data_IF_098296486292
#
_entry.id   IF_098296486292
#
_cell.length_a   1.000
_cell.length_b   1.000
_cell.length_c   1.000
_cell.angle_alpha   90.00
_cell.angle_beta   90.00
_cell.angle_gamma   90.00
#
_symmetry.space_group_name_H-M   'P 1'
#
loop_
_entity.id
_entity.type
_entity.pdbx_description
1 polymer ?
#
# COMPACT_ATOMS: atom_id res chain seq x y z
N UNK A 1 22.68 -37.49 -16.71
CA UNK A 1 22.11 -37.34 -16.48
C UNK A 1 20.70 -36.45 -16.26
N UNK A 2 20.34 -35.81 -17.48
CA UNK A 2 19.70 -34.31 -17.09
C UNK A 2 18.08 -35.09 -17.06
N UNK A 3 17.56 -34.84 -15.76
CA UNK A 3 15.84 -34.88 -15.40
C UNK A 3 15.54 -33.19 -16.05
N UNK A 4 14.48 -33.74 -17.15
CA UNK A 4 13.38 -32.62 -17.08
C UNK A 4 12.66 -31.79 -16.39
N UNK A 5 12.72 -30.40 -16.57
CA UNK A 5 12.02 -29.54 -15.67
C UNK A 5 10.73 -29.48 -15.97
N UNK A 6 9.70 -29.78 -14.98
CA UNK A 6 8.33 -29.11 -15.36
C UNK A 6 8.14 -28.02 -15.51
N UNK A 7 6.87 -27.48 -16.49
CA UNK A 7 7.19 -26.00 -16.76
C UNK A 7 6.07 -25.56 -15.57
N UNK A 8 6.57 -24.43 -14.80
CA UNK A 8 6.76 -23.61 -13.71
C UNK A 8 5.84 -22.43 -14.51
N UNK A 9 4.45 -22.66 -15.04
CA UNK A 9 3.54 -21.70 -15.11
C UNK A 9 3.00 -20.98 -13.69
N UNK A 10 3.38 -20.25 -13.15
CA UNK A 10 2.00 -19.60 -12.07
C UNK A 10 2.62 -19.46 -11.05
N UNK A 11 4.35 -19.43 -10.54
CA UNK A 11 5.13 -18.48 -9.82
C UNK A 11 5.52 -17.33 -9.57
N UNK A 12 4.76 -16.56 -8.18
CA UNK A 12 5.35 -15.37 -8.37
C UNK A 12 7.28 -15.28 -9.04
N UNK A 13 7.57 -14.65 -9.66
CA UNK A 13 9.00 -14.32 -10.34
C UNK A 13 9.93 -13.72 -9.01
N UNK A 14 9.78 -12.97 -7.74
CA UNK A 14 10.41 -13.39 -6.89
C UNK A 14 10.43 -14.41 -5.91
N UNK A 15 9.61 -15.61 -6.04
CA UNK A 15 9.32 -16.88 -5.46
C UNK A 15 10.45 -18.03 -6.30
N UNK A 16 10.65 -17.42 -7.40
CA UNK A 16 11.51 -18.15 -8.57
C UNK A 16 12.97 -17.82 -8.51
N UNK A 17 13.00 -15.64 -8.30
CA UNK A 17 14.47 -15.75 -7.81
C UNK A 17 14.67 -16.37 -6.81
N UNK A 18 13.98 -16.21 -5.84
CA UNK A 18 14.20 -16.23 -4.10
C UNK A 18 14.78 -18.21 -4.21
N UNK A 19 14.04 -19.14 -4.21
CA UNK A 19 13.99 -20.58 -4.73
C UNK A 19 15.56 -20.61 -5.82
N UNK A 20 15.49 -19.86 -6.83
CA UNK A 20 16.87 -20.02 -7.48
C UNK A 20 18.01 -19.44 -6.58
N UNK A 21 17.85 -18.66 -6.14
CA UNK A 21 19.11 -18.13 -4.58
C UNK A 21 18.86 -19.68 -4.01
N UNK A 22 18.30 -20.09 -3.76
CA UNK A 22 17.96 -21.70 -2.95
C UNK A 22 18.96 -22.66 -3.47
N UNK A 23 18.58 -22.54 -5.27
CA UNK A 23 19.08 -23.61 -5.80
C UNK A 23 20.57 -23.54 -6.52
N UNK A 24 21.55 -22.29 -6.42
CA UNK A 24 21.94 -21.80 -6.93
C UNK A 24 22.92 -22.03 -5.47
N UNK A 25 23.57 -23.30 -4.88
CA UNK A 25 24.59 -23.82 -3.76
C UNK A 25 25.33 -23.05 -3.48
N UNK A 26 24.86 -21.77 -3.25
CA UNK A 26 26.33 -20.71 -2.90
C UNK A 26 26.07 -19.67 -1.63
N UNK A 27 24.64 -20.02 -0.76
CA UNK A 27 24.56 -19.36 0.71
C UNK A 27 24.80 -20.31 1.49
N UNK A 28 25.00 -21.52 1.40
CA UNK A 28 24.74 -22.26 2.99
C UNK A 28 25.89 -23.06 2.53
N UNK A 29 26.99 -23.64 3.20
CA UNK A 29 27.32 -24.76 3.19
C UNK A 29 27.07 -26.29 3.93
N UNK A 30 25.77 -26.04 4.92
CA UNK A 30 24.75 -27.29 5.59
C UNK A 30 23.57 -26.47 5.50
N UNK A 31 22.48 -27.07 5.54
CA UNK A 31 21.09 -26.91 5.81
C UNK A 31 20.86 -26.46 6.96
N UNK A 32 19.82 -25.71 7.18
CA UNK A 32 19.08 -24.53 8.14
C UNK A 32 18.29 -25.89 8.68
N UNK A 33 18.65 -26.10 10.58
CA UNK A 33 17.52 -26.69 11.16
C UNK A 33 16.28 -25.91 11.77
N UNK A 34 16.17 -24.87 11.85
CA UNK A 34 15.08 -23.58 12.09
C UNK A 34 14.87 -22.70 11.17
N UNK A 35 13.62 -22.56 10.89
CA UNK A 35 13.43 -21.52 9.99
C UNK A 35 11.75 -20.79 10.56
N UNK A 36 11.90 -19.43 10.25
CA UNK A 36 10.51 -18.93 10.54
C UNK A 36 10.04 -18.13 9.23
N UNK A 37 8.69 -18.32 9.23
CA UNK A 37 8.25 -17.38 7.92
C UNK A 37 7.08 -16.18 8.90
N UNK A 38 7.37 -15.05 8.17
CA UNK A 38 6.38 -13.81 9.01
C UNK A 38 5.61 -13.90 7.75
N UNK A 39 4.77 -14.30 7.77
CA UNK A 39 3.31 -13.68 7.25
C UNK A 39 1.67 -13.88 7.83
N UNK A 40 1.38 -13.07 8.75
CA UNK A 40 0.84 -13.16 9.77
C UNK A 40 -0.99 -12.94 9.06
N UNK A 41 -1.19 -12.59 7.80
CA UNK A 41 -2.64 -12.26 6.79
C UNK A 41 -1.85 -11.42 5.77
N UNK A 42 -3.62 -10.79 5.01
CA UNK A 42 -4.51 -11.37 5.03
C UNK A 42 -4.78 -12.95 4.15
N UNK A 43 -5.56 -13.24 4.23
CA UNK A 43 -6.24 -14.96 4.02
C UNK A 43 -5.69 -15.52 2.83
N UNK A 44 -6.03 -14.89 1.83
CA UNK A 44 -5.69 -14.82 0.34
C UNK A 44 -4.05 -15.16 0.01
N UNK A 45 -3.29 -14.14 0.90
CA UNK A 45 -1.75 -13.70 1.21
C UNK A 45 -1.32 -15.25 2.02
N UNK A 46 -1.90 -15.84 2.92
CA UNK A 46 -1.68 -16.73 3.19
C UNK A 46 -1.73 -18.43 2.21
N UNK A 47 -2.47 -18.43 1.65
CA UNK A 47 -2.63 -19.55 0.92
C UNK A 47 -1.98 -19.71 -0.69
N UNK A 48 -1.24 -18.26 -0.80
CA UNK A 48 -0.48 -17.91 -1.64
C UNK A 48 1.23 -17.99 -1.27
N UNK A 49 1.48 -18.06 0.21
CA UNK A 49 2.36 -18.65 0.92
C UNK A 49 2.70 -19.75 0.98
N UNK A 50 1.57 -20.60 1.41
CA UNK A 50 2.03 -21.99 1.33
C UNK A 50 2.64 -22.85 0.62
N UNK A 51 2.80 -22.63 -0.89
CA UNK A 51 3.70 -22.93 -2.02
C UNK A 51 5.11 -23.14 -1.35
N UNK A 52 5.44 -21.50 -0.45
CA UNK A 52 6.93 -21.65 -0.47
C UNK A 52 7.48 -22.46 0.79
N UNK A 53 6.48 -22.56 2.07
CA UNK A 53 6.81 -23.99 3.06
C UNK A 53 6.74 -25.05 2.36
N UNK A 54 6.07 -25.84 1.59
CA UNK A 54 6.49 -26.68 0.59
C UNK A 54 7.46 -27.18 0.37
N UNK A 55 8.12 -25.62 -0.65
CA UNK A 55 9.18 -26.04 -1.83
C UNK A 55 10.53 -25.72 -0.29
N UNK A 56 10.11 -25.26 0.92
CA UNK A 56 10.91 -25.22 1.94
C UNK A 56 11.44 -26.65 2.72
N UNK A 57 10.39 -27.22 2.97
CA UNK A 57 9.74 -28.44 3.58
C UNK A 57 10.88 -30.34 2.27
N UNK A 58 10.16 -29.82 1.16
CA UNK A 58 10.87 -30.54 -0.09
C UNK A 58 12.38 -30.27 0.10
N UNK A 59 12.93 -29.24 -0.09
CA UNK A 59 14.40 -29.18 0.08
C UNK A 59 15.12 -29.31 1.33
N UNK A 60 14.75 -29.07 2.63
CA UNK A 60 14.97 -28.89 3.49
C UNK A 60 14.28 -30.31 4.47
N UNK A 61 14.12 -31.52 4.70
CA UNK A 61 12.59 -31.97 5.14
C UNK A 61 12.77 -32.20 6.95
N UNK A 62 14.12 -32.28 7.09
CA UNK A 62 14.18 -32.05 8.79
C UNK A 62 14.24 -30.85 9.24
N UNK A 63 13.83 -29.52 8.72
CA UNK A 63 13.88 -28.19 9.13
C UNK A 63 12.86 -27.96 10.16
N UNK A 64 12.66 -27.49 11.06
CA UNK A 64 11.44 -26.88 12.08
C UNK A 64 11.53 -26.07 11.33
N UNK A 65 10.18 -25.29 10.65
CA UNK A 65 9.42 -24.55 10.09
C UNK A 65 8.49 -23.44 10.93
N UNK A 66 8.87 -22.72 11.57
CA UNK A 66 7.71 -21.72 12.51
C UNK A 66 7.00 -20.85 11.53
N UNK A 67 5.45 -21.07 11.91
CA UNK A 67 4.97 -20.07 10.90
C UNK A 67 4.28 -19.02 12.24
N UNK A 68 4.61 -17.23 11.51
CA UNK A 68 3.97 -16.44 12.39
C UNK A 68 2.59 -16.04 11.40
N UNK A 69 1.37 -16.38 11.86
CA UNK A 69 0.01 -15.68 11.85
C UNK A 69 -1.00 -15.08 12.78
N UNK A 70 -1.51 -14.53 11.92
CA UNK A 70 -3.03 -13.89 13.18
C UNK A 70 -4.25 -15.53 13.46
N UNK A 71 -4.21 -15.53 14.41
CA UNK A 71 -4.95 -16.42 15.26
C UNK A 71 -6.33 -16.80 14.39
N UNK A 72 -6.83 -15.81 13.71
CA UNK A 72 -7.87 -15.52 12.78
C UNK A 72 -7.89 -16.39 11.27
N UNK A 73 -6.78 -16.91 11.04
CA UNK A 73 -6.02 -17.73 10.03
C UNK A 73 -5.14 -18.94 10.35
N UNK A 74 -5.12 -19.30 11.46
CA UNK A 74 -4.52 -20.14 11.84
C UNK A 74 -4.69 -21.38 11.79
N UNK A 75 -6.03 -21.53 11.51
CA UNK A 75 -6.52 -23.02 10.98
C UNK A 75 -6.01 -23.34 9.56
N UNK A 76 -6.22 -22.92 8.66
CA UNK A 76 -5.02 -22.67 7.26
C UNK A 76 -4.20 -23.74 7.44
N UNK A 77 -3.46 -23.28 8.42
CA UNK A 77 -2.26 -24.17 8.92
C UNK A 77 -2.22 -25.17 9.30
N UNK A 78 -3.63 -26.06 9.75
CA UNK A 78 -4.18 -27.18 10.62
C UNK A 78 -3.44 -28.22 9.63
N UNK A 79 -3.39 -29.22 10.23
CA UNK A 79 -3.10 -30.55 9.19
C UNK A 79 -1.70 -29.90 8.25
N UNK A 80 -1.43 -29.44 8.14
CA UNK A 80 -0.04 -29.02 7.43
C UNK A 80 1.17 -29.61 7.58
N UNK A 81 1.56 -31.00 6.97
CA UNK A 81 3.14 -31.38 6.80
C UNK A 81 4.12 -30.40 6.84
N UNK A 82 4.29 -29.46 6.12
CA UNK A 82 5.52 -28.00 5.90
C UNK A 82 5.73 -27.53 6.88
N UNK A 83 4.82 -27.27 7.86
CA UNK A 83 4.63 -26.38 8.92
C UNK A 83 4.73 -26.97 10.12
N UNK A 84 5.73 -26.63 11.04
CA UNK A 84 5.61 -27.67 12.11
C UNK A 84 5.45 -26.69 13.75
N UNK A 85 5.48 -25.53 13.47
CA UNK A 85 4.86 -24.88 14.75
C UNK A 85 4.37 -23.32 14.43
N UNK A 86 2.70 -23.27 14.74
CA UNK A 86 2.14 -21.87 14.61
C UNK A 86 2.59 -21.08 15.83
N UNK A 87 2.97 -19.60 15.26
CA UNK A 87 3.02 -18.82 16.55
C UNK A 87 2.11 -17.54 15.89
N UNK A 88 1.33 -17.18 16.93
CA UNK A 88 0.18 -16.65 17.08
C UNK A 88 0.59 -14.88 16.95
N UNK A 89 0.34 -14.58 16.04
CA UNK A 89 0.31 -12.91 16.44
C UNK A 89 -0.50 -12.35 16.84
N UNK A 90 -0.96 -11.49 17.67
CA UNK A 90 -2.12 -10.98 18.84
C UNK A 90 -2.63 -9.71 18.04
N UNK A 91 -2.66 -9.45 16.64
CA UNK A 91 -3.04 -8.72 15.76
C UNK A 91 -4.93 -7.65 16.34
N UNK A 92 -5.61 -8.37 16.94
CA UNK A 92 -6.74 -7.82 17.39
C UNK A 92 -6.22 -6.93 18.97
N UNK A 93 -5.48 -7.52 19.55
CA UNK A 93 -5.20 -6.86 21.02
C UNK A 93 -4.18 -5.94 20.47
N UNK A 94 -3.11 -6.00 19.11
CA UNK A 94 -2.65 -4.85 19.29
C UNK A 94 -3.60 -3.28 18.23
N UNK A 95 -4.65 -3.45 18.76
CA UNK A 95 -5.81 -2.03 18.59
C UNK A 95 -6.16 -1.46 19.85
N UNK A 96 -5.84 -0.15 20.38
CA UNK A 96 -6.54 0.71 21.32
C UNK A 96 -5.40 1.13 21.84
N UNK A 97 -5.52 1.47 23.16
CA UNK A 97 -4.67 2.52 24.05
C UNK A 97 -3.74 1.45 24.42
N UNK A 98 -3.85 0.61 24.93
CA UNK A 98 -3.08 -0.84 25.79
C UNK A 98 -2.23 -1.39 24.69
N UNK A 99 -1.80 -0.87 23.27
CA UNK A 99 -1.26 -1.63 21.95
C UNK A 99 0.09 -2.23 22.90
N UNK A 100 0.70 -0.67 22.80
CA UNK A 100 2.33 -1.06 23.29
C UNK A 100 2.50 -2.39 24.14
N UNK A 101 1.77 -2.33 24.85
CA UNK A 101 2.16 -3.44 25.99
C UNK A 101 1.66 -4.81 25.94
N UNK A 102 0.83 -4.51 24.56
CA UNK A 102 0.56 -5.96 24.15
C UNK A 102 1.15 -6.58 23.11
N UNK A 103 1.73 -5.23 22.67
CA UNK A 103 3.30 -5.83 21.45
C UNK A 103 4.38 -6.36 23.03
N UNK A 104 4.95 -5.37 23.46
CA UNK A 104 5.96 -5.71 24.20
C UNK A 104 5.55 -6.98 25.17
N UNK A 105 4.52 -7.57 25.42
CA UNK A 105 4.27 -9.01 26.26
C UNK A 105 4.79 -10.22 25.01
N UNK A 106 3.91 -10.07 23.93
CA UNK A 106 4.07 -10.51 22.82
C UNK A 106 5.25 -11.24 22.48
N UNK A 107 6.40 -9.44 21.87
CA UNK A 107 7.34 -9.39 22.25
C UNK A 107 8.57 -10.91 23.06
N UNK A 108 8.44 -9.86 24.21
CA UNK A 108 8.84 -10.52 25.55
C UNK A 108 8.34 -12.32 25.52
N UNK A 109 7.36 -12.64 25.02
CA UNK A 109 7.09 -14.41 24.77
C UNK A 109 7.85 -14.71 23.74
N UNK A 110 8.27 -13.88 22.33
CA UNK A 110 9.40 -14.25 21.58
C UNK A 110 10.81 -13.95 22.28
N UNK A 111 10.86 -13.74 22.80
CA UNK A 111 12.23 -13.50 23.36
C UNK A 111 12.56 -14.82 24.31
N UNK A 112 11.87 -15.34 24.67
CA UNK A 112 11.86 -16.80 25.57
C UNK A 112 11.98 -17.93 24.72
N UNK A 113 11.85 -18.01 23.38
CA UNK A 113 11.86 -18.63 22.22
C UNK A 113 13.08 -18.89 21.71
N UNK A 114 13.79 -20.30 21.38
CA UNK A 114 15.11 -20.19 20.62
C UNK A 114 14.84 -19.25 19.70
N UNK A 115 15.99 -18.62 19.36
CA UNK A 115 16.13 -17.71 17.68
C UNK A 115 16.14 -19.03 16.68
N UNK A 116 15.67 -18.70 15.67
CA UNK A 116 15.56 -19.47 14.62
C UNK A 116 17.05 -19.10 13.61
N UNK A 117 17.54 -20.01 12.57
CA UNK A 117 18.58 -19.22 12.14
C UNK A 117 18.24 -18.61 10.75
N UNK A 118 16.98 -18.94 10.13
CA UNK A 118 16.49 -17.99 8.93
C UNK A 118 15.47 -17.62 9.51
N UNK A 119 14.78 -16.67 9.13
CA UNK A 119 13.62 -15.61 9.36
C UNK A 119 13.42 -15.30 7.80
N UNK A 120 11.98 -15.94 7.27
CA UNK A 120 11.57 -15.41 6.05
C UNK A 120 10.21 -14.11 5.89
N UNK A 121 10.30 -13.11 5.89
CA UNK A 121 9.26 -11.88 5.84
C UNK A 121 8.65 -12.23 4.73
N UNK A 122 7.57 -12.63 4.12
CA UNK A 122 7.08 -13.09 2.85
C UNK A 122 5.77 -11.92 3.32
N UNK A 123 5.39 -10.68 3.87
CA UNK A 123 4.41 -9.91 3.81
C UNK A 123 4.77 -8.80 3.61
N UNK A 124 6.42 -8.29 3.37
CA UNK A 124 6.82 -6.51 2.72
C UNK A 124 6.36 -5.68 3.22
N UNK A 125 6.50 -5.65 5.16
CA UNK A 125 5.53 -4.34 5.27
C UNK A 125 6.84 -4.36 6.65
N UNK A 126 6.35 -2.55 6.89
CA UNK A 126 7.38 -2.30 8.34
C UNK A 126 6.71 -3.41 9.37
N UNK A 127 5.80 -3.26 9.70
CA UNK A 127 5.43 -4.04 10.94
C UNK A 127 5.58 -5.28 10.95
N UNK A 128 5.56 -6.06 9.90
CA UNK A 128 6.20 -7.71 9.62
C UNK A 128 7.67 -7.80 9.49
N UNK A 129 8.22 -6.82 9.01
CA UNK A 129 9.92 -6.60 9.34
C UNK A 129 10.39 -6.43 10.65
N UNK A 130 9.72 -5.64 11.66
CA UNK A 130 9.33 -5.45 13.09
C UNK A 130 9.29 -6.72 13.86
N UNK A 131 8.19 -7.85 13.28
CA UNK A 131 8.15 -8.94 13.87
C UNK A 131 9.57 -9.69 13.53
N UNK A 132 10.00 -9.94 12.46
CA UNK A 132 10.88 -10.87 12.00
C UNK A 132 12.03 -10.32 12.75
N UNK A 133 12.28 -8.82 12.99
CA UNK A 133 13.68 -8.31 13.48
C UNK A 133 13.49 -9.01 15.68
N UNK A 134 12.16 -9.34 15.56
CA UNK A 134 11.91 -9.85 17.08
C UNK A 134 12.03 -10.83 17.19
N UNK A 135 12.40 -11.92 16.37
CA UNK A 135 12.76 -13.09 15.97
C UNK A 135 14.02 -13.78 16.18
N UNK A 136 15.06 -12.52 16.56
CA UNK A 136 16.78 -12.45 16.35
C UNK A 136 17.26 -13.67 15.81
N UNK A 137 17.17 -14.01 14.43
CA UNK A 137 17.23 -14.77 13.31
C UNK A 137 18.90 -14.57 13.24
N UNK A 138 19.67 -15.17 13.02
CA UNK A 138 20.77 -15.14 12.54
C UNK A 138 20.91 -14.38 11.13
N UNK A 139 20.19 -14.81 10.14
CA UNK A 139 19.64 -14.14 8.68
C UNK A 139 18.14 -13.86 8.73
N UNK A 140 18.19 -12.89 8.28
CA UNK A 140 16.91 -12.56 8.05
C UNK A 140 16.99 -11.68 6.56
N UNK A 141 15.90 -12.75 5.68
CA UNK A 141 15.02 -12.25 3.82
C UNK A 141 13.70 -12.06 3.86
N UNK A 142 14.12 -10.96 3.47
CA UNK A 142 12.42 -10.05 3.27
C UNK A 142 12.39 -9.73 2.12
N UNK A 143 11.44 -9.48 1.09
CA UNK A 143 10.58 -8.08 0.22
C UNK A 143 11.41 -7.15 1.27
N UNK A 144 12.28 -6.59 0.29
CA UNK A 144 12.84 -5.35 0.95
C UNK A 144 12.29 -4.61 -0.09
N UNK A 145 11.18 -3.04 0.32
CA UNK A 145 10.96 -2.35 -0.78
C UNK A 145 12.09 -1.60 -1.13
N UNK A 146 12.86 -2.14 -2.09
CA UNK A 146 14.16 -1.93 -2.42
C UNK A 146 13.50 0.19 -2.52
N UNK A 147 14.27 1.39 -2.01
CA UNK A 147 13.27 2.85 -2.02
C UNK A 147 14.02 3.46 -3.16
N UNK A 148 14.70 2.53 -4.18
CA UNK A 148 14.97 3.15 -5.50
C UNK A 148 14.08 2.79 -6.58
N UNK A 149 13.25 3.30 -6.66
CA UNK A 149 11.89 3.59 -7.50
C UNK A 149 11.20 2.59 -7.91
N UNK A 150 9.98 2.19 -7.02
CA UNK A 150 9.49 0.90 -7.14
C UNK A 150 8.62 1.08 -8.38
N UNK A 151 8.76 0.27 -9.55
CA UNK A 151 7.96 -0.26 -10.82
C UNK A 151 6.42 -0.74 -10.06
N UNK A 152 5.52 -0.12 -10.63
CA UNK A 152 4.33 -0.40 -10.35
C UNK A 152 3.72 -0.66 -11.49
N UNK A 153 3.34 -1.65 -12.23
CA UNK A 153 3.22 -2.19 -13.26
C UNK A 153 1.56 -2.14 -13.54
N UNK A 154 0.62 -0.52 -13.84
CA UNK A 154 -0.24 -0.80 -13.47
C UNK A 154 -0.93 -0.77 -15.00
N UNK A 155 -2.32 -1.42 -14.80
CA UNK A 155 -3.11 -1.87 -16.14
C UNK A 155 -3.47 -0.21 -17.05
N UNK A 156 -3.41 0.07 -18.14
CA UNK A 156 -3.58 0.99 -18.87
C UNK A 156 -4.82 1.96 -18.70
N UNK A 157 -6.10 0.85 -18.40
CA UNK A 157 -7.51 1.26 -18.22
C UNK A 157 -8.17 1.53 -19.43
N UNK A 158 -9.10 1.37 -19.30
CA UNK A 158 -10.49 2.37 -20.59
C UNK A 158 -11.00 3.45 -20.21
N UNK A 159 -10.88 4.38 -21.48
CA UNK A 159 -12.21 5.48 -20.81
C UNK A 159 -13.18 5.63 -20.69
N UNK A 160 -13.97 5.85 -19.63
CA UNK A 160 -15.42 5.55 -18.78
C UNK A 160 -15.92 6.69 -20.22
N UNK A 161 -17.30 6.29 -20.07
CA UNK A 161 -18.39 6.94 -20.79
C UNK A 161 -18.79 8.42 -20.22
N UNK A 162 -19.10 9.56 -21.11
CA UNK A 162 -19.17 10.75 -20.66
C UNK A 162 -17.95 11.84 -20.17
N UNK A 163 -17.08 11.68 -21.05
CA UNK A 163 -16.21 12.23 -20.75
C UNK A 163 -16.44 13.56 -21.31
N UNK A 164 -15.48 14.68 -21.25
CA UNK A 164 -15.62 16.31 -21.94
C UNK A 164 -14.85 15.84 -23.28
N UNK A 165 -15.12 16.62 -24.17
CA UNK A 165 -14.59 17.15 -25.26
C UNK A 165 -13.14 16.97 -25.47
N UNK A 166 -13.01 18.06 -24.35
CA UNK A 166 -11.52 18.80 -23.91
C UNK A 166 -10.49 17.81 -23.80
N UNK A 167 -9.18 18.11 -24.30
CA UNK A 167 -8.14 16.90 -24.40
C UNK A 167 -7.45 17.22 -22.86
N UNK A 168 -7.16 17.88 -22.02
CA UNK A 168 -6.99 18.04 -20.64
C UNK A 168 -8.18 18.63 -19.70
N UNK A 169 -7.73 18.30 -18.68
CA UNK A 169 -8.62 18.19 -17.29
C UNK A 169 -8.41 17.90 -15.94
N UNK A 170 -8.94 18.42 -15.21
CA UNK A 170 -8.57 17.53 -13.40
C UNK A 170 -9.36 16.61 -12.90
N UNK A 171 -8.84 15.67 -12.39
CA UNK A 171 -9.37 14.74 -11.96
C UNK A 171 -9.65 14.94 -9.66
N UNK A 172 -10.72 15.33 -9.53
CA UNK A 172 -10.85 15.15 -8.67
C UNK A 172 -11.78 13.62 -7.58
N UNK A 173 -10.71 13.49 -6.54
CA UNK A 173 -11.42 12.17 -6.38
C UNK A 173 -11.65 12.74 -4.62
N UNK A 174 -12.80 12.97 -4.25
CA UNK A 174 -13.10 13.78 -2.77
C UNK A 174 -13.12 12.91 -1.42
N UNK A 175 -13.61 11.73 -1.58
CA UNK A 175 -13.74 10.61 -0.91
C UNK A 175 -12.88 9.61 -0.54
N UNK A 176 -13.27 9.67 0.16
CA UNK A 176 -12.16 8.14 0.88
C UNK A 176 -13.07 7.41 2.15
N UNK A 177 -13.06 6.10 2.43
CA UNK A 177 -13.59 5.75 3.52
C UNK A 177 -12.90 5.75 5.07
N UNK A 178 -13.95 6.17 5.93
CA UNK A 178 -13.63 6.43 7.47
C UNK A 178 -13.97 7.98 7.62
N UNK A 179 -14.54 8.11 8.95
CA UNK A 179 -15.20 9.26 9.06
C UNK A 179 -13.83 10.67 9.02
N UNK A 180 -14.13 11.60 8.05
CA UNK A 180 -13.73 13.12 8.22
C UNK A 180 -12.51 13.12 7.72
N UNK A 181 -12.67 11.93 6.88
CA UNK A 181 -11.47 12.20 5.38
C UNK A 181 -11.52 12.74 4.40
N UNK A 182 -13.22 12.76 3.58
CA UNK A 182 -14.07 13.08 2.97
C UNK A 182 -13.80 14.90 3.02
N UNK A 183 -13.88 15.20 2.13
CA UNK A 183 -14.03 16.80 1.60
C UNK A 183 -15.30 16.97 1.94
N UNK A 184 -15.81 18.08 2.36
CA UNK A 184 -17.18 18.52 2.93
C UNK A 184 -17.52 19.08 1.34
N UNK A 185 -19.21 18.79 0.80
CA UNK A 185 -19.67 19.42 -0.66
C UNK A 185 -19.60 20.92 -0.94
N UNK A 186 -19.44 21.81 0.80
CA UNK A 186 -18.75 23.32 0.24
C UNK A 186 -17.15 23.45 -0.35
N UNK A 187 -16.51 22.53 0.19
CA UNK A 187 -14.93 22.55 -0.44
C UNK A 187 -14.88 21.49 -1.83
N UNK A 188 -15.78 21.40 -2.13
CA UNK A 188 -15.78 19.93 -3.15
C UNK A 188 -16.31 21.57 -4.73
N UNK A 189 -17.32 22.24 -3.92
CA UNK A 189 -18.09 23.14 -4.63
C UNK A 189 -17.11 24.53 -4.74
N UNK A 190 -16.37 24.89 -3.97
CA UNK A 190 -15.06 26.10 -3.64
C UNK A 190 -14.28 25.76 -4.78
N UNK A 191 -14.04 24.84 -4.79
CA UNK A 191 -12.56 23.83 -5.81
C UNK A 191 -13.00 23.97 -6.96
N UNK A 192 -14.49 23.58 -7.62
CA UNK A 192 -14.74 23.96 -8.68
C UNK A 192 -14.99 24.78 -8.99
N UNK A 193 -15.48 26.22 -8.37
CA UNK A 193 -15.69 27.46 -8.65
C UNK A 193 -14.49 28.54 -9.61
N UNK A 194 -13.62 27.88 -8.90
CA UNK A 194 -12.11 28.05 -9.38
C UNK A 194 -12.13 28.02 -10.39
N UNK A 195 -12.14 27.15 -11.64
CA UNK A 195 -11.39 27.02 -12.90
C UNK A 195 -12.71 27.42 -13.37
N UNK A 196 -12.01 28.04 -14.18
CA UNK A 196 -13.61 28.75 -15.43
C UNK A 196 -13.64 27.79 -16.81
N UNK A 197 -12.68 27.21 -17.23
CA UNK A 197 -13.28 26.80 -18.76
C UNK A 197 -12.27 25.00 -18.82
N UNK A 198 -11.66 24.86 -17.45
CA UNK A 198 -11.20 23.56 -17.73
C UNK A 198 -11.76 22.14 -16.63
N UNK A 199 -12.41 21.64 -17.54
CA UNK A 199 -12.78 20.55 -17.00
C UNK A 199 -12.37 19.64 -15.93
N UNK A 200 -13.51 19.46 -15.03
CA UNK A 200 -13.07 18.90 -13.48
C UNK A 200 -14.03 17.47 -13.42
N UNK A 201 -13.72 16.80 -13.46
CA UNK A 201 -14.17 15.09 -13.32
C UNK A 201 -14.03 15.06 -11.77
N UNK A 202 -15.45 14.71 -11.38
CA UNK A 202 -15.49 14.00 -10.10
C UNK A 202 -15.59 12.60 -9.85
N UNK A 203 -14.97 12.23 -9.53
CA UNK A 203 -14.74 10.50 -9.21
C UNK A 203 -15.03 9.71 -7.86
N UNK A 204 -15.40 8.43 -7.88
CA UNK A 204 -15.36 8.04 -6.62
C UNK A 204 -16.53 7.31 -6.21
N UNK A 205 -16.39 6.97 -5.02
CA UNK A 205 -17.59 6.72 -4.15
C UNK A 205 -18.07 7.53 -3.36
N UNK A 206 -19.32 7.94 -3.45
CA UNK A 206 -19.85 9.35 -2.73
C UNK A 206 -21.38 9.71 -3.52
N UNK A 207 -21.85 10.71 -2.64
CA UNK A 207 -22.66 11.51 -3.05
C UNK A 207 -22.33 12.92 -2.69
N UNK A 208 -23.46 13.69 -3.93
CA UNK A 208 -23.24 15.43 -4.08
C UNK A 208 -24.94 15.63 -4.33
N UNK A 209 -24.98 16.68 -3.24
CA UNK A 209 -26.54 17.09 -3.28
C UNK A 209 -26.30 18.69 -4.13
N UNK A 210 -25.22 19.62 -4.27
CA UNK A 210 -25.57 20.52 -4.78
C UNK A 210 -25.00 20.65 -5.94
N UNK A 211 -25.71 21.36 -6.95
CA UNK A 211 -25.36 21.37 -8.38
C UNK A 211 -23.99 21.43 -8.67
N UNK A 212 -23.46 21.30 -9.42
CA UNK A 212 -21.85 21.65 -10.05
C UNK A 212 -21.90 22.47 -11.01
N UNK A 213 -21.07 23.29 -11.50
CA UNK A 213 -20.77 24.23 -12.57
C UNK A 213 -21.14 23.23 -13.75
N UNK A 214 -20.97 24.13 -15.07
CA UNK A 214 -21.24 23.38 -16.02
C UNK A 214 -20.02 22.83 -16.49
N UNK A 215 -18.90 23.38 -16.17
CA UNK A 215 -17.39 22.66 -16.59
C UNK A 215 -17.01 21.46 -15.62
N UNK A 216 -17.83 21.11 -14.25
CA UNK A 216 -17.62 19.93 -13.86
C UNK A 216 -18.66 18.90 -14.60
N UNK A 217 -17.94 17.62 -14.59
CA UNK A 217 -18.41 16.40 -14.78
C UNK A 217 -18.42 15.47 -13.50
N UNK A 218 -19.86 15.19 -12.73
CA UNK A 218 -19.81 14.05 -12.07
C UNK A 218 -19.78 12.53 -12.52
N UNK A 219 -18.75 11.53 -12.26
CA UNK A 219 -18.64 10.33 -12.93
C UNK A 219 -18.87 9.58 -11.30
N UNK A 220 -19.71 10.46 -10.09
CA UNK A 220 -19.22 9.45 -8.90
C UNK A 220 -20.33 7.94 -8.96
N UNK A 221 -19.86 7.32 -8.32
CA UNK A 221 -20.78 5.75 -8.67
C UNK A 221 -20.53 5.44 -10.16
N UNK A 222 -19.97 5.24 -10.92
CA UNK A 222 -19.89 5.65 -12.47
C UNK A 222 -18.84 5.25 -13.31
N UNK A 223 -17.63 4.69 -12.18
CA UNK A 223 -16.28 3.98 -12.67
C UNK A 223 -16.39 2.83 -12.04
N UNK A 224 -15.75 2.42 -13.18
CA UNK A 224 -15.04 0.64 -12.66
C UNK A 224 -13.83 0.98 -12.43
N UNK A 225 -12.68 0.25 -11.47
CA UNK A 225 -11.82 0.24 -11.16
C UNK A 225 -10.46 0.65 -12.43
N UNK A 226 -10.89 -0.21 -13.36
CA UNK A 226 -10.12 -0.13 -14.97
C UNK A 226 -10.61 1.58 -15.80
N UNK A 227 -11.29 1.84 -15.40
CA UNK A 227 -12.22 3.43 -16.11
C UNK A 227 -11.18 4.08 -14.70
N UNK A 228 -11.10 3.77 -13.42
CA UNK A 228 -10.78 5.02 -12.75
C UNK A 228 -9.16 4.80 -12.80
N UNK A 229 -8.04 4.06 -13.09
CA UNK A 229 -6.99 3.42 -13.17
C UNK A 229 -6.68 4.76 -14.60
N UNK A 230 -7.77 4.33 -16.04
CA UNK A 230 -7.12 5.35 -17.12
C UNK A 230 -7.54 7.27 -16.56
N UNK A 231 -9.03 6.84 -16.04
CA UNK A 231 -8.43 8.41 -15.57
C UNK A 231 -7.39 9.18 -14.49
N UNK A 232 -6.83 8.46 -13.92
CA UNK A 232 -5.68 8.85 -13.27
C UNK A 232 -4.69 8.96 -13.49
N UNK A 233 -4.25 8.51 -15.18
CA UNK A 233 -3.63 8.24 -15.93
C UNK A 233 -3.54 9.31 -17.13
N UNK A 234 -4.56 9.43 -17.01
CA UNK A 234 -4.97 10.65 -18.42
C UNK A 234 -5.06 12.43 -18.24
N UNK A 235 -5.57 12.24 -16.87
CA UNK A 235 -6.16 13.32 -16.30
C UNK A 235 -4.14 14.33 -16.54
N UNK A 236 -4.75 15.98 -16.28
CA UNK A 236 -3.74 16.67 -16.41
C UNK A 236 -3.28 16.76 -15.11
N UNK A 237 -3.92 16.64 -14.12
CA UNK A 237 -3.41 17.00 -12.71
C UNK A 237 -4.87 15.91 -11.47
N UNK A 238 -4.26 15.47 -10.68
CA UNK A 238 -5.16 14.50 -10.13
C UNK A 238 -4.86 15.17 -8.49
N UNK A 239 -5.94 15.74 -8.04
CA UNK A 239 -6.09 15.99 -6.79
C UNK A 239 -7.21 15.37 -5.67
N UNK A 240 -6.59 14.73 -5.14
CA UNK A 240 -6.94 13.25 -4.28
C UNK A 240 -6.95 13.30 -2.69
N UNK A 241 -8.20 13.44 -1.76
CA UNK A 241 -7.92 12.85 -0.17
C UNK A 241 -7.18 11.22 -0.46
N UNK A 242 -6.42 11.29 0.99
CA UNK A 242 -5.87 9.89 0.85
C UNK A 242 -6.66 8.66 0.91
N UNK A 243 -6.46 7.99 -0.24
CA UNK A 243 -7.26 7.54 -0.51
C UNK A 243 -6.24 6.29 -2.06
N UNK A 244 -7.14 4.90 -2.46
CA UNK A 244 -6.61 4.48 -3.37
C UNK A 244 -6.22 5.16 -4.85
N UNK A 245 -6.83 6.04 -5.27
CA UNK A 245 -6.73 6.68 -6.32
C UNK A 245 -5.40 7.18 -6.54
N UNK A 246 -5.06 8.51 -5.40
CA UNK A 246 -3.74 9.09 -4.65
C UNK A 246 -2.81 7.65 -4.87
N UNK A 247 -2.88 6.55 -4.47
CA UNK A 247 -1.29 6.25 -4.87
C UNK A 247 -1.27 5.11 -6.17
N UNK A 248 -2.19 5.08 -7.14
CA UNK A 248 -2.30 5.11 -8.31
C UNK A 248 -1.56 6.16 -9.19
N UNK A 249 -1.88 7.32 -8.84
CA UNK A 249 -0.96 8.32 -9.40
C UNK A 249 0.33 8.70 -9.05
N UNK A 250 0.26 8.57 -7.52
CA UNK A 250 1.69 8.12 -7.01
C UNK A 250 2.46 7.59 -7.60
N UNK A 251 1.96 6.18 -8.05
CA UNK A 251 2.69 5.37 -8.76
C UNK A 251 3.19 5.57 -9.88
N UNK A 252 2.34 6.17 -11.11
CA UNK A 252 2.81 6.06 -12.68
C UNK A 252 3.14 7.50 -12.67
N UNK A 253 2.44 8.28 -11.90
CA UNK A 253 2.64 9.97 -12.29
C UNK A 253 3.02 11.18 -11.34
N UNK A 254 3.60 10.53 -10.09
CA UNK A 254 3.55 11.08 -9.13
C UNK A 254 3.60 12.59 -8.98
N UNK A 255 3.92 13.32 -9.48
CA UNK A 255 4.55 14.98 -9.84
C UNK A 255 3.27 15.60 -10.58
N UNK A 256 2.40 14.63 -11.40
CA UNK A 256 1.09 15.14 -11.01
C UNK A 256 -0.16 15.30 -10.29
N UNK A 257 0.04 14.48 -9.24
CA UNK A 257 -0.84 14.49 -7.91
C UNK A 257 -0.26 15.35 -6.90
N UNK A 258 -1.69 15.81 -6.15
CA UNK A 258 -1.84 16.66 -4.81
C UNK A 258 -2.78 15.29 -4.09
N UNK A 259 -1.73 15.00 -2.87
CA UNK A 259 -2.82 14.46 -1.90
C UNK A 259 -3.00 15.12 -0.90
N UNK A 260 -4.23 14.77 -0.47
CA UNK A 260 -4.90 15.85 0.82
C UNK A 260 -5.22 15.21 2.16
N UNK A 261 -4.10 15.27 3.07
CA UNK A 261 -4.23 14.79 3.96
C UNK A 261 -4.73 15.35 5.17
N UNK A 262 -6.58 14.97 5.61
CA UNK A 262 -7.00 15.78 6.36
C UNK A 262 -7.04 15.31 7.69
N UNK A 263 -6.71 13.74 7.90
CA UNK A 263 -6.32 13.34 9.52
C UNK A 263 -5.13 11.87 9.41
N UNK A 264 -4.90 11.94 8.41
CA UNK A 264 -3.78 11.14 8.05
C UNK A 264 -2.55 12.15 8.20
N UNK A 265 -1.34 11.04 9.08
CA UNK A 265 0.07 10.73 8.84
C UNK A 265 0.73 10.65 7.85
N UNK A 266 0.76 11.69 6.51
CA UNK A 266 1.70 11.05 5.28
C UNK A 266 2.85 10.55 5.15
N UNK A 267 3.50 10.89 6.68
CA UNK A 267 4.88 9.45 6.67
C UNK A 267 4.72 8.40 6.85
N UNK A 268 3.29 7.65 6.91
CA UNK A 268 2.65 6.07 7.30
C UNK A 268 2.18 5.83 6.23
N UNK A 269 1.27 6.57 5.40
CA UNK A 269 -0.02 6.51 4.84
C UNK A 269 0.22 7.47 3.12
N UNK A 270 0.88 8.64 3.54
CA UNK A 270 0.96 9.00 2.39
C UNK A 270 1.24 8.43 0.75
N UNK A 271 1.33 9.23 -0.31
CA UNK A 271 2.13 8.64 -1.71
C UNK A 271 3.57 7.79 -1.49
N UNK A 272 4.10 7.17 -2.21
CA UNK A 272 5.10 6.55 -2.03
C UNK A 272 5.88 7.58 -2.52
N UNK A 273 5.92 8.10 -4.14
CA UNK A 273 6.51 9.23 -4.77
C UNK A 273 6.97 10.52 -3.89
N UNK A 274 8.41 10.78 -3.70
CA UNK A 274 8.46 12.08 -3.38
C UNK A 274 8.31 12.88 -4.36
N UNK A 275 8.04 12.65 -5.82
CA UNK A 275 7.50 13.75 -6.66
C UNK A 275 5.81 14.30 -6.28
N UNK A 276 5.17 13.15 -5.75
CA UNK A 276 3.96 13.56 -5.02
C UNK A 276 3.51 15.00 -4.39
N UNK A 277 2.81 15.97 -4.26
CA UNK A 277 2.06 16.97 -3.79
C UNK A 277 1.40 16.23 -2.61
N UNK A 278 1.58 16.88 -1.44
CA UNK A 278 1.02 16.18 0.21
C UNK A 278 0.27 18.33 0.77
N UNK A 279 -1.05 18.23 0.32
CA UNK A 279 -1.83 18.87 1.53
C UNK A 279 -1.87 18.98 3.05
N UNK A 280 -1.41 19.32 4.23
CA UNK A 280 -1.28 19.12 5.68
C UNK A 280 -1.81 20.42 6.43
N UNK A 281 -2.56 20.46 6.85
CA UNK A 281 -2.32 21.49 8.33
C UNK A 281 -2.32 22.87 7.75
N UNK A 282 -2.94 23.22 6.65
CA UNK A 282 -2.78 24.44 5.82
C UNK A 282 -1.88 24.69 4.99
N UNK A 283 -0.79 23.82 4.46
CA UNK A 283 0.34 23.71 4.06
C UNK A 283 0.43 22.75 2.53
N UNK A 284 0.88 22.82 1.69
CA UNK A 284 1.07 22.12 0.64
C UNK A 284 3.03 21.68 0.56
N UNK A 285 3.34 20.95 -0.06
CA UNK A 285 4.59 20.41 0.14
C UNK A 285 4.84 19.19 -0.67
N UNK A 286 6.22 18.55 -0.50
CA UNK A 286 6.48 17.89 -1.83
C UNK A 286 6.66 16.30 -0.49
N UNK A 287 6.38 15.22 -0.81
CA UNK A 287 6.12 14.27 -0.18
C UNK A 287 7.54 14.24 0.67
N UNK A 288 7.28 13.32 1.72
CA UNK A 288 8.50 13.10 2.39
C UNK A 288 8.24 12.24 3.64
N UNK A 289 8.88 10.76 2.86
CA UNK A 289 8.43 9.74 4.20
C UNK A 289 9.66 9.42 5.11
N UNK A 290 10.33 10.18 5.15
CA UNK A 290 11.22 10.17 6.32
C UNK A 290 10.76 10.46 8.00
N UNK A 291 10.84 9.23 8.94
CA UNK A 291 10.71 9.67 9.74
C UNK A 291 10.63 10.93 10.76
N UNK A 292 11.50 11.76 9.97
CA UNK A 292 12.01 12.81 10.44
C UNK A 292 11.26 14.07 9.73
N UNK A 293 10.59 13.82 8.85
CA UNK A 293 9.51 14.88 8.36
C UNK A 293 8.40 15.54 9.13
N UNK A 294 8.83 16.73 8.94
CA UNK A 294 7.24 17.53 9.48
C UNK A 294 6.21 17.33 9.17
N UNK A 295 5.68 16.85 10.25
CA UNK A 295 3.92 16.77 10.61
C UNK A 295 3.52 18.41 10.75
N UNK A 296 2.25 18.14 10.01
CA UNK A 296 1.40 19.63 10.19
C UNK A 296 0.26 18.67 11.42
N UNK A 297 -0.27 19.66 12.03
CA UNK A 297 -1.89 18.93 12.59
C UNK A 297 -2.60 18.66 12.10
N UNK A 298 -3.33 17.79 12.15
CA UNK A 298 -4.64 17.57 11.44
C UNK A 298 -5.58 18.32 11.27
N UNK A 299 -6.28 19.21 10.37
CA UNK A 299 -6.92 19.99 9.74
C UNK A 299 -8.04 19.32 8.70
N UNK A 300 -9.06 20.04 9.30
CA UNK A 300 -10.07 19.72 8.07
C UNK A 300 -10.07 20.54 7.29
N UNK A 301 -10.26 20.66 5.58
CA UNK A 301 -10.03 21.76 4.93
C UNK A 301 -11.84 22.69 5.20
N UNK A 302 -11.19 23.73 4.92
CA UNK A 302 -12.59 24.76 5.33
C UNK A 302 -12.45 25.36 3.94
N UNK A 303 -12.68 26.31 3.10
CA UNK A 303 -13.00 26.93 2.62
C UNK A 303 -11.75 28.02 1.41
N UNK A 304 -11.47 28.74 2.16
CA UNK A 304 -10.17 28.89 2.36
C UNK A 304 -8.94 28.44 1.81
N UNK A 305 -8.84 27.06 2.77
CA UNK A 305 -7.89 25.86 2.59
C UNK A 305 -8.34 25.60 0.55
N UNK A 306 -9.44 25.69 0.33
CA UNK A 306 -9.63 25.18 -0.98
C UNK A 306 -9.25 26.09 -2.06
N UNK A 307 -9.11 27.65 -1.52
CA UNK A 307 -9.01 28.46 -2.63
C UNK A 307 -7.57 28.93 -2.62
N UNK A 308 -6.84 28.44 -1.56
CA UNK A 308 -5.37 27.87 -1.68
C UNK A 308 -4.69 26.62 -2.34
N UNK A 309 -5.50 25.90 -2.33
CA UNK A 309 -5.04 24.53 -3.45
C UNK A 309 -5.21 24.48 -4.88
N UNK A 310 -6.87 25.36 -5.48
CA UNK A 310 -6.91 25.96 -6.27
C UNK A 310 -6.16 26.30 -6.31
N UNK A 311 -5.68 27.68 -6.69
CA UNK A 311 -5.38 28.84 -6.46
C UNK A 311 -3.41 28.37 -6.75
N UNK A 312 -2.84 27.15 -6.19
CA UNK A 312 -1.75 26.78 -6.47
C UNK A 312 -1.92 25.60 -7.44
N UNK A 313 -3.08 24.95 -7.57
CA UNK A 313 -2.92 24.30 -9.08
C UNK A 313 -2.83 24.89 -10.14
N UNK A 314 -3.82 26.32 -9.92
CA UNK A 314 -3.41 27.24 -11.28
C UNK A 314 -2.46 27.27 -11.81
N UNK A 315 -1.38 28.07 -10.82
CA UNK A 315 -0.12 28.43 -11.33
C UNK A 315 1.05 27.19 -11.72
N UNK A 316 0.24 25.68 -11.38
CA UNK A 316 1.16 24.68 -12.17
C UNK A 316 0.71 24.56 -13.38
N UNK A 317 -0.81 24.57 -13.54
CA UNK A 317 -1.32 24.18 -14.85
C UNK A 317 -0.92 25.30 -16.18
N UNK A 318 -0.40 26.69 -15.38
CA UNK A 318 0.27 27.58 -15.88
C UNK A 318 1.52 27.60 -16.73
N UNK A 319 2.53 26.60 -15.66
CA UNK A 319 3.40 26.39 -16.17
C UNK A 319 3.58 25.51 -17.68
N UNK A 320 4.88 25.80 -18.54
CA UNK A 320 4.95 25.24 -19.85
C UNK A 320 5.46 23.92 -19.82
#
# INVERSE_FOLDING_TARGET
MFFPVPAFSALPLALIFFLLLLKKGQIWALPPISIWIVKPGSLGDIVHALPCASAIRAQWPHAQISWVIDPRWATLLDGNTSVSHQILFPRTRLRGWRSALHAMEWAAGLLRRKPPEICLDLQGLLRSAIIARCSRAKHIFGLLPDPICPEFPLPSGYPPTGLPTASNWILLHPFARGEGKSLSESAILQFCEHFDSLPVLIAGIGELSPRLPSHCISLLNKTSLLEMIWLCLHAEFVVSVDSGPAHVVAAARGDRLLSLHIRSDPRMVGPYSPRAWIWQGGEIRRQNLSPHARILPQKQLGKSDMDYVASWLKKRLERP
#
